data_IF_042941859058
#
_entry.id   IF_042941859058
#
_cell.length_a   1.000
_cell.length_b   1.000
_cell.length_c   1.000
_cell.angle_alpha   90.00
_cell.angle_beta   90.00
_cell.angle_gamma   90.00
#
_symmetry.space_group_name_H-M   'P 1'
#
loop_
_entity.id
_entity.type
_entity.pdbx_description
1 polymer ?
#
# COMPACT_ATOMS: atom_id res chain seq x y z
N UNK A 1 11.77 7.93 16.06
CA UNK A 1 11.20 7.21 14.56
C UNK A 1 12.44 6.31 14.25
N UNK A 2 12.45 5.08 14.25
CA UNK A 2 13.39 4.30 14.25
C UNK A 2 13.84 3.67 13.31
N UNK A 3 14.66 3.40 11.88
CA UNK A 3 14.58 2.69 10.72
C UNK A 3 15.76 1.35 11.05
N UNK A 4 15.43 0.48 10.53
CA UNK A 4 16.25 -0.87 10.57
C UNK A 4 16.10 -1.46 8.88
N UNK A 5 17.42 -1.83 8.81
CA UNK A 5 17.43 -2.20 7.35
C UNK A 5 18.55 -3.93 7.51
N UNK A 6 17.55 -4.76 7.07
CA UNK A 6 17.69 -6.00 6.71
C UNK A 6 18.23 -6.30 5.19
N UNK A 7 19.16 -7.63 5.04
CA UNK A 7 19.60 -8.09 3.70
C UNK A 7 19.92 -9.35 3.65
N UNK A 8 19.42 -10.36 3.04
CA UNK A 8 19.39 -11.54 3.25
C UNK A 8 19.83 -12.33 1.92
N UNK A 9 20.83 -12.85 1.84
CA UNK A 9 21.04 -13.41 0.42
C UNK A 9 20.11 -15.34 0.52
N UNK A 10 19.22 -15.39 -0.01
CA UNK A 10 18.36 -16.17 -0.32
C UNK A 10 18.44 -16.81 -2.55
N UNK A 11 17.90 -17.53 -2.39
CA UNK A 11 17.65 -18.86 -3.89
C UNK A 11 16.37 -19.01 -4.17
N UNK A 12 15.45 -19.31 -3.61
CA UNK A 12 13.82 -19.64 -4.17
C UNK A 12 13.35 -18.09 -4.84
N UNK A 13 13.13 -18.51 -5.59
CA UNK A 13 12.45 -17.53 -6.77
C UNK A 13 11.19 -17.20 -6.45
N UNK A 14 11.06 -15.93 -6.73
CA UNK A 14 9.72 -15.63 -6.88
C UNK A 14 8.54 -15.19 -8.25
N UNK A 15 7.36 -15.26 -9.01
CA UNK A 15 7.06 -15.03 -10.16
C UNK A 15 7.08 -13.47 -9.68
N UNK A 16 7.97 -12.87 -10.81
CA UNK A 16 7.77 -11.01 -10.74
C UNK A 16 6.33 -10.52 -10.57
N UNK A 17 5.71 -9.90 -9.25
CA UNK A 17 4.84 -9.35 -9.26
C UNK A 17 5.02 -7.40 -9.78
N UNK A 18 4.08 -7.29 -10.05
CA UNK A 18 3.85 -5.74 -10.36
C UNK A 18 4.22 -4.86 -8.78
N UNK A 19 4.60 -3.99 -8.65
CA UNK A 19 4.46 -3.07 -7.37
C UNK A 19 3.39 -3.90 -6.53
N UNK A 20 3.16 -3.65 -5.18
CA UNK A 20 2.48 -4.43 -4.47
C UNK A 20 2.25 -3.71 -3.14
N UNK A 21 1.14 -3.06 -2.62
CA UNK A 21 1.01 -1.97 -1.13
C UNK A 21 -0.12 -2.86 -0.76
N UNK A 22 0.18 -3.20 0.86
CA UNK A 22 -0.68 -4.00 1.44
C UNK A 22 -0.96 -3.54 2.80
N UNK A 23 -1.80 -3.53 3.87
CA UNK A 23 -1.91 -2.90 4.87
C UNK A 23 -2.00 -1.15 4.55
N UNK A 24 -2.11 -0.93 5.99
CA UNK A 24 -2.03 0.74 6.39
C UNK A 24 -1.33 1.35 7.28
N UNK A 25 -0.82 2.41 7.03
CA UNK A 25 -0.37 3.53 8.23
C UNK A 25 -1.32 3.61 9.33
N UNK A 26 -1.89 2.68 9.90
CA UNK A 26 -3.07 3.56 10.67
C UNK A 26 -2.21 2.78 12.51
N UNK A 27 -2.83 3.14 13.51
CA UNK A 27 -3.15 3.07 15.16
C UNK A 27 -2.70 1.15 14.80
N UNK A 28 -1.94 0.41 15.55
CA UNK A 28 -1.60 -0.69 15.77
C UNK A 28 -1.52 -1.39 14.46
N UNK A 29 -1.57 -1.01 13.23
CA UNK A 29 -1.23 -1.45 11.89
C UNK A 29 0.18 -1.19 11.45
N UNK A 30 0.33 -1.20 10.14
CA UNK A 30 1.45 -1.21 9.03
C UNK A 30 0.83 -1.27 7.97
N UNK A 31 1.74 -0.40 6.76
CA UNK A 31 1.65 -0.38 5.53
C UNK A 31 2.88 -1.15 4.74
N UNK A 32 2.51 -1.99 3.79
CA UNK A 32 3.76 -3.02 3.43
C UNK A 32 3.72 -2.93 2.05
N UNK A 33 5.12 -2.22 1.42
CA UNK A 33 4.96 -2.45 -0.14
C UNK A 33 6.00 -2.73 -0.57
N UNK A 34 5.91 -4.27 -1.49
CA UNK A 34 6.60 -5.29 -1.90
C UNK A 34 7.11 -4.40 -3.74
N UNK A 35 8.46 -4.74 -3.81
CA UNK A 35 8.72 -3.86 -5.25
C UNK A 35 10.20 -5.04 -5.44
N UNK A 36 10.05 -5.31 -7.15
CA UNK A 36 11.01 -6.35 -7.51
C UNK A 36 12.19 -5.55 -7.21
N UNK A 37 13.08 -6.26 -6.49
CA UNK A 37 14.12 -5.96 -6.73
C UNK A 37 15.31 -6.41 -7.76
N UNK A 38 16.09 -5.61 -8.92
CA UNK A 38 16.99 -5.22 -9.74
C UNK A 38 18.13 -6.61 -9.82
N UNK A 39 18.78 -6.64 -7.66
CA UNK A 39 19.87 -7.68 -7.53
C UNK A 39 19.08 -8.93 -7.40
N UNK A 40 18.83 -9.52 -8.37
CA UNK A 40 18.72 -10.89 -8.58
C UNK A 40 18.71 -12.14 -7.45
N UNK A 41 19.82 -11.75 -6.45
CA UNK A 41 20.02 -12.87 -5.05
C UNK A 41 19.62 -12.32 -4.04
N UNK A 42 19.65 -10.96 -3.93
CA UNK A 42 19.10 -10.62 -2.61
C UNK A 42 17.78 -9.62 -2.18
N UNK A 43 17.12 -10.32 -1.31
CA UNK A 43 16.00 -9.47 -0.54
C UNK A 43 16.56 -8.31 0.67
N UNK A 44 16.14 -7.23 0.30
CA UNK A 44 15.92 -6.31 1.64
C UNK A 44 15.20 -6.12 1.65
N UNK A 45 15.09 -5.46 3.36
CA UNK A 45 13.72 -5.15 3.74
C UNK A 45 14.21 -3.83 4.32
N UNK A 46 13.55 -2.79 4.71
CA UNK A 46 13.73 -1.51 5.07
C UNK A 46 12.34 -1.29 5.96
N UNK A 47 12.39 -1.41 7.78
CA UNK A 47 11.38 -1.02 8.73
C UNK A 47 11.42 0.45 9.28
N UNK A 48 10.46 1.31 8.93
CA UNK A 48 10.31 2.22 9.42
C UNK A 48 9.16 2.17 10.43
N UNK A 49 9.73 2.43 11.69
CA UNK A 49 8.85 2.76 12.83
C UNK A 49 8.68 4.03 13.70
N UNK A 50 7.84 4.29 14.26
CA UNK A 50 7.49 5.59 14.93
C UNK A 50 7.03 4.89 16.69
N UNK A 51 7.79 3.50 16.85
CA UNK A 51 8.19 2.91 18.13
C UNK A 51 9.67 2.92 18.60
N UNK A 52 10.50 3.20 19.27
CA UNK A 52 11.80 3.00 19.38
C UNK A 52 11.61 1.94 20.60
N UNK A 53 13.15 1.52 20.32
CA UNK A 53 13.12 0.12 21.38
C UNK A 53 12.81 -0.96 21.29
N UNK A 54 12.05 -1.26 20.10
CA UNK A 54 11.93 -3.12 19.52
C UNK A 54 12.55 -3.67 18.50
N UNK A 55 13.92 -3.37 18.55
CA UNK A 55 15.15 -4.24 17.49
C UNK A 55 14.82 -5.49 17.72
N UNK A 56 15.09 -5.96 18.73
CA UNK A 56 14.85 -7.15 18.97
C UNK A 56 13.90 -8.20 18.89
N UNK A 57 12.49 -7.53 19.05
CA UNK A 57 11.19 -7.87 18.58
C UNK A 57 11.42 -7.67 16.76
N UNK A 58 11.49 -7.00 16.29
CA UNK A 58 11.81 -6.86 14.63
C UNK A 58 12.68 -7.78 13.95
N UNK A 59 13.97 -7.72 14.82
CA UNK A 59 14.95 -8.84 14.44
C UNK A 59 14.44 -10.37 14.09
N UNK A 60 13.77 -10.79 15.19
CA UNK A 60 12.60 -12.23 15.15
C UNK A 60 11.86 -12.31 14.31
N UNK A 61 10.75 -11.12 14.01
CA UNK A 61 9.81 -10.77 13.07
C UNK A 61 10.53 -11.77 11.99
N UNK A 62 11.46 -10.38 11.16
CA UNK A 62 11.62 -10.65 9.99
C UNK A 62 12.53 -11.98 9.76
N UNK A 63 13.48 -12.39 10.62
CA UNK A 63 14.07 -13.26 10.56
C UNK A 63 12.81 -14.54 10.39
N UNK A 64 12.28 -14.53 11.04
CA UNK A 64 10.75 -15.56 11.09
C UNK A 64 9.77 -15.79 9.66
N UNK A 65 9.75 -14.10 9.20
CA UNK A 65 8.70 -14.32 7.87
C UNK A 65 9.79 -14.69 6.63
N UNK A 66 11.54 -14.23 6.81
CA UNK A 66 12.31 -14.78 5.64
C UNK A 66 12.61 -16.28 5.75
N UNK A 67 12.68 -17.23 6.99
CA UNK A 67 12.09 -18.39 6.94
C UNK A 67 11.49 -19.10 6.41
N UNK A 68 9.91 -18.46 6.61
CA UNK A 68 8.30 -18.26 5.78
C UNK A 68 8.51 -18.61 4.40
N UNK A 69 9.22 -17.54 4.30
CA UNK A 69 9.20 -17.00 3.01
C UNK A 69 10.34 -16.42 2.02
N UNK A 70 11.59 -17.58 2.24
CA UNK A 70 12.72 -17.14 1.83
C UNK A 70 13.13 -17.11 0.12
N UNK A 71 12.20 -15.68 -0.19
CA UNK A 71 12.67 -15.87 -1.82
C UNK A 71 13.41 -14.53 -2.23
N UNK A 72 13.95 -14.44 -3.24
CA UNK A 72 14.95 -13.53 -3.45
C UNK A 72 14.44 -12.46 -4.22
N UNK A 73 15.17 -11.51 -4.66
CA UNK A 73 14.78 -10.38 -5.48
C UNK A 73 13.27 -9.59 -5.17
N UNK A 74 13.29 -9.45 -4.33
CA UNK A 74 11.77 -8.54 -3.25
C UNK A 74 13.11 -7.58 -2.52
N UNK A 75 12.38 -6.33 -2.87
CA UNK A 75 12.68 -4.72 -1.58
C UNK A 75 11.20 -4.84 -0.96
N UNK A 76 11.12 -4.74 0.37
CA UNK A 76 10.24 -4.94 1.23
C UNK A 76 9.85 -3.63 1.69
N UNK A 77 9.41 -2.53 2.05
CA UNK A 77 9.29 -1.81 2.89
C UNK A 77 7.91 -1.78 3.69
N UNK A 78 8.35 -1.60 4.95
CA UNK A 78 7.52 -1.28 6.33
C UNK A 78 7.47 -0.13 6.78
N UNK A 79 5.80 0.63 6.85
CA UNK A 79 6.16 1.76 7.59
C UNK A 79 4.81 1.35 8.95
N UNK A 80 5.50 1.45 10.32
CA UNK A 80 5.16 0.43 11.31
C UNK A 80 4.41 2.07 11.78
N UNK A 81 2.84 1.66 12.23
CA UNK A 81 2.37 2.87 13.54
C UNK A 81 1.72 1.93 14.53
N UNK A 82 2.85 1.03 15.45
CA UNK A 82 3.05 0.71 16.21
C UNK A 82 1.78 -1.03 16.23
N UNK A 83 1.73 -1.87 14.97
CA UNK A 83 1.74 -2.83 14.82
C UNK A 83 2.48 -4.04 15.66
N UNK A 84 1.45 -5.18 16.79
CA UNK A 84 1.94 -6.05 16.96
C UNK A 84 2.75 -7.56 16.52
N UNK A 85 3.52 -7.71 16.74
CA UNK A 85 4.06 -9.08 15.83
C UNK A 85 3.19 -9.73 15.02
N UNK A 86 1.75 -10.28 15.80
CA UNK A 86 0.91 -10.86 14.47
C UNK A 86 0.26 -9.95 13.46
N UNK A 87 0.10 -8.79 14.16
CA UNK A 87 -0.47 -7.76 12.99
C UNK A 87 0.61 -8.11 11.62
N UNK A 88 2.05 -7.50 11.91
CA UNK A 88 3.31 -7.25 11.07
C UNK A 88 2.99 -8.80 10.41
N UNK A 89 3.48 -10.03 11.06
CA UNK A 89 3.02 -11.69 10.48
C UNK A 89 1.77 -11.86 9.22
N UNK A 90 0.69 -10.99 9.71
CA UNK A 90 -0.65 -11.18 8.65
C UNK A 90 -0.01 -10.16 7.60
N UNK A 91 0.32 -8.97 7.61
CA UNK A 91 0.94 -7.70 6.33
C UNK A 91 1.80 -8.62 5.52
N UNK A 92 2.40 -9.12 6.64
CA UNK A 92 3.49 -9.48 5.44
C UNK A 92 3.56 -10.75 4.51
N UNK A 93 2.55 -11.96 4.95
CA UNK A 93 1.95 -13.17 4.33
C UNK A 93 1.08 -12.27 3.37
N UNK A 94 -0.02 -11.00 3.92
CA UNK A 94 -0.84 -10.87 2.70
C UNK A 94 -0.37 -10.14 1.69
N UNK A 95 0.77 -8.85 1.87
CA UNK A 95 1.86 -8.79 0.56
C UNK A 95 2.09 -9.53 -0.13
N UNK A 96 3.15 -10.56 0.09
CA UNK A 96 3.38 -11.55 -0.89
C UNK A 96 2.23 -12.60 -1.16
N UNK A 97 1.40 -12.96 -0.83
CA UNK A 97 0.14 -13.29 -1.44
C UNK A 97 -0.23 -12.21 -2.56
N UNK A 98 -0.52 -11.06 -2.33
CA UNK A 98 -0.91 -10.12 -2.99
C UNK A 98 0.47 -10.11 -4.76
N UNK A 99 1.56 -9.89 -4.23
CA UNK A 99 2.19 -9.72 -4.80
C UNK A 99 2.44 -10.70 -5.94
N UNK A 100 2.47 -12.18 -5.52
CA UNK A 100 2.15 -13.45 -6.31
C UNK A 100 1.09 -13.40 -7.02
N UNK A 101 -0.18 -13.21 -7.04
CA UNK A 101 -1.44 -13.70 -7.00
C UNK A 101 -2.61 -12.47 -7.39
N UNK A 102 -2.26 -11.33 -6.77
CA UNK A 102 -2.98 -10.10 -7.09
C UNK A 102 -3.60 -9.80 -5.75
N UNK A 103 -4.64 -9.13 -5.73
CA UNK A 103 -5.07 -8.76 -4.70
C UNK A 103 -6.84 -9.35 -4.24
N UNK A 104 -6.98 -9.94 -3.58
CA UNK A 104 -8.20 -10.59 -3.20
C UNK A 104 -9.48 -9.83 -3.42
N UNK A 105 -10.26 -10.47 -4.24
CA UNK A 105 -11.49 -9.72 -4.11
C UNK A 105 -12.51 -9.74 -2.85
N UNK A 106 -13.02 -8.95 -2.37
CA UNK A 106 -13.94 -8.41 -0.95
C UNK A 106 -15.28 -8.61 -1.27
N UNK A 107 -16.58 -9.21 -0.58
CA UNK A 107 -17.81 -9.36 -0.61
C UNK A 107 -18.05 -8.10 -0.18
N UNK A 108 -17.80 -7.18 0.83
CA UNK A 108 -17.99 -6.25 1.98
C UNK A 108 -16.89 -4.97 1.90
N UNK A 109 -17.97 -4.24 1.43
CA UNK A 109 -17.07 -2.68 0.66
C UNK A 109 -16.31 -2.12 2.50
N UNK A 110 -17.34 -2.28 3.28
CA UNK A 110 -16.45 -1.74 4.61
C UNK A 110 -15.42 -2.41 5.36
N UNK A 111 -14.87 -3.62 5.10
CA UNK A 111 -14.29 -4.64 5.07
C UNK A 111 -12.64 -4.69 4.28
N UNK A 112 -12.87 -3.90 3.16
CA UNK A 112 -12.12 -3.73 1.90
C UNK A 112 -11.52 -2.53 2.06
N UNK A 113 -10.14 -3.06 1.71
CA UNK A 113 -9.10 -1.76 1.54
C UNK A 113 -9.46 -0.83 0.21
N UNK A 114 -8.81 0.35 0.08
CA UNK A 114 -8.90 0.96 -0.56
C UNK A 114 -8.87 0.19 -2.25
N UNK A 115 -7.69 -0.45 -2.78
CA UNK A 115 -7.10 -1.29 -3.57
C UNK A 115 -7.92 -2.55 -3.54
N UNK A 116 -8.39 -3.52 -2.40
CA UNK A 116 -9.42 -3.99 -2.63
C UNK A 116 -10.61 -4.14 -3.14
N UNK A 117 -11.07 -3.18 -2.85
CA UNK A 117 -12.41 -2.47 -3.41
C UNK A 117 -12.46 -1.87 -5.06
N UNK A 118 -11.45 -1.76 -5.45
CA UNK A 118 -11.25 -1.22 -7.02
C UNK A 118 -11.55 -2.57 -7.56
N UNK A 119 -10.42 -3.43 -7.49
CA UNK A 119 -9.82 -4.62 -7.73
C UNK A 119 -10.99 -5.59 -7.58
N UNK A 120 -12.03 -5.61 -6.80
CA UNK A 120 -13.61 -5.95 -6.63
C UNK A 120 -14.55 -5.77 -7.95
N UNK A 121 -14.28 -4.24 -7.93
CA UNK A 121 -15.39 -3.59 -9.27
C UNK A 121 -15.48 -4.24 -10.98
N UNK A 122 -13.74 -3.38 -11.16
CA UNK A 122 -12.90 -3.56 -12.25
C UNK A 122 -13.12 -4.73 -12.97
N UNK A 123 -12.76 -4.79 -14.38
CA UNK A 123 -12.73 -6.09 -15.36
C UNK A 123 -11.30 -6.53 -14.60
N UNK A 124 -11.01 -7.68 -14.57
CA UNK A 124 -9.86 -8.33 -14.54
C UNK A 124 -8.44 -7.88 -14.85
N UNK A 125 -7.39 -7.69 -13.73
CA UNK A 125 -6.25 -6.70 -14.78
C UNK A 125 -6.12 -5.43 -15.15
N UNK A 126 -7.68 -4.54 -15.72
CA UNK A 126 -7.65 -3.67 -16.03
C UNK A 126 -7.32 -2.26 -14.98
N UNK A 127 -6.87 -2.40 -13.60
CA UNK A 127 -6.14 -1.18 -12.99
C UNK A 127 -5.24 -1.11 -13.23
N UNK A 128 -4.56 0.61 -13.78
CA UNK A 128 -3.63 0.47 -13.92
C UNK A 128 -3.23 2.01 -12.34
N UNK A 129 -2.60 1.84 -11.16
CA UNK A 129 -2.56 2.15 -10.41
C UNK A 129 -1.80 3.89 -10.75
N UNK A 130 -1.88 5.17 -10.79
CA UNK A 130 -0.74 6.19 -10.59
C UNK A 130 -0.69 6.55 -9.43
N UNK A 131 1.30 6.97 -9.58
CA UNK A 131 1.48 7.27 -8.70
C UNK A 131 2.36 5.81 -7.56
N UNK A 132 1.67 4.78 -7.67
CA UNK A 132 2.28 3.90 -6.91
C UNK A 132 3.18 3.33 -6.68
N UNK A 133 4.24 3.58 -7.38
CA UNK A 133 5.99 3.93 -7.46
C UNK A 133 6.49 4.93 -6.99
N UNK A 134 5.65 6.05 -6.45
CA UNK A 134 5.64 7.21 -5.68
C UNK A 134 5.43 7.08 -4.45
N UNK A 135 6.65 7.74 -3.82
CA UNK A 135 6.10 8.84 -2.32
C UNK A 135 5.29 9.59 -1.73
N UNK A 136 4.28 9.94 -2.28
CA UNK A 136 3.55 10.68 -2.15
C UNK A 136 3.38 10.98 -0.77
N UNK A 137 3.90 11.02 0.35
CA UNK A 137 3.77 11.21 1.68
C UNK A 137 3.16 12.69 1.84
N UNK A 138 2.15 13.20 3.10
CA UNK A 138 1.89 14.65 3.10
C UNK A 138 2.94 15.25 3.98
N UNK A 139 3.59 16.23 2.65
CA UNK A 139 4.78 17.22 3.64
C UNK A 139 4.28 17.60 5.26
N UNK A 140 2.97 18.17 5.73
CA UNK A 140 2.59 18.80 6.78
C UNK A 140 2.07 17.70 8.17
N UNK A 141 2.13 16.19 7.74
CA UNK A 141 1.75 15.42 8.64
C UNK A 141 3.91 14.78 9.85
N UNK A 142 4.19 14.73 9.06
CA UNK A 142 5.83 14.91 10.00
C UNK A 142 5.74 15.56 10.84
N UNK A 143 5.22 17.03 10.17
CA UNK A 143 5.38 18.19 11.22
C UNK A 143 4.73 18.54 12.99
N UNK A 144 3.91 17.61 12.58
CA UNK A 144 2.65 17.50 13.54
C UNK A 144 3.17 16.25 14.16
N UNK A 145 4.21 15.25 14.31
CA UNK A 145 4.60 14.21 14.50
C UNK A 145 3.19 13.08 14.58
N UNK A 146 2.90 13.20 12.97
CA UNK A 146 1.52 12.25 12.74
C UNK A 146 2.19 11.14 11.99
N UNK A 147 1.39 10.16 11.63
CA UNK A 147 1.70 8.63 11.02
C UNK A 147 2.04 9.72 9.55
N UNK A 148 2.49 9.14 8.63
CA UNK A 148 2.10 9.07 7.37
C UNK A 148 2.16 8.05 6.86
N UNK A 149 1.87 8.09 5.58
CA UNK A 149 1.09 6.95 4.25
C UNK A 149 1.73 7.36 2.94
N UNK A 150 2.05 6.64 2.12
CA UNK A 150 2.93 6.35 1.30
C UNK A 150 1.83 7.18 0.00
N UNK A 151 0.59 7.09 -0.12
CA UNK A 151 -0.31 7.61 -0.61
C UNK A 151 -1.49 8.56 -0.37
N UNK A 152 -1.15 8.84 0.60
CA UNK A 152 -1.87 9.70 1.58
C UNK A 152 -3.47 9.50 1.80
N UNK A 153 -3.41 7.86 1.76
CA UNK A 153 -4.70 7.21 1.98
C UNK A 153 -5.58 7.61 0.97
N UNK A 154 -5.29 7.82 -0.28
CA UNK A 154 -5.87 7.43 -1.47
C UNK A 154 -5.34 6.49 -2.51
N UNK A 155 -5.53 5.47 -3.24
CA UNK A 155 -5.63 5.45 -4.43
C UNK A 155 -6.64 5.77 -5.86
N UNK A 156 -5.41 6.21 -6.91
CA UNK A 156 -5.99 6.84 -7.85
C UNK A 156 -5.23 6.06 -9.28
N UNK A 157 -6.11 5.83 -10.11
CA UNK A 157 -5.87 5.65 -11.43
C UNK A 157 -7.29 5.74 -12.63
N UNK A 158 -6.57 4.35 -13.39
CA UNK A 158 -7.95 4.04 -14.63
C UNK A 158 -8.30 2.70 -14.11
N UNK A 159 -9.37 2.33 -14.83
CA UNK A 159 -9.40 0.82 -15.06
C UNK A 159 -10.74 0.37 -15.87
N UNK A 160 -11.00 -0.41 -16.28
CA UNK A 160 -12.09 -1.15 -17.19
C UNK A 160 -13.45 -1.29 -16.54
N UNK A 161 -14.72 -1.14 -16.85
CA UNK A 161 -16.15 -1.49 -16.39
C UNK A 161 -16.36 -2.26 -17.90
N UNK A 162 -16.63 -3.47 -18.47
CA UNK A 162 -16.83 -4.20 -19.66
C UNK A 162 -16.12 -3.41 -20.97
N UNK A 163 -14.71 -3.67 -20.48
CA UNK A 163 -14.24 -2.84 -21.44
C UNK A 163 -14.50 -1.46 -21.86
N UNK A 164 -14.91 -0.71 -20.60
CA UNK A 164 -14.85 1.02 -20.62
C UNK A 164 -14.03 1.35 -19.76
N UNK A 165 -13.16 1.97 -20.55
CA UNK A 165 -11.90 2.78 -19.58
C UNK A 165 -12.64 4.33 -19.23
N UNK A 166 -12.40 3.73 -17.68
CA UNK A 166 -12.65 5.01 -16.78
C UNK A 166 -11.75 5.73 -15.63
N UNK A 167 -11.92 6.75 -15.19
CA UNK A 167 -11.09 7.20 -14.09
C UNK A 167 -11.49 6.62 -13.14
N UNK A 168 -10.46 6.23 -11.73
CA UNK A 168 -11.52 5.24 -10.64
C UNK A 168 -10.11 6.00 -9.38
N UNK A 169 -10.78 6.36 -8.50
CA UNK A 169 -10.35 6.75 -7.04
C UNK A 169 -10.81 5.70 -5.87
N UNK A 170 -10.35 5.19 -4.90
CA UNK A 170 -10.90 4.63 -3.33
C UNK A 170 -10.19 5.33 -2.36
N UNK A 171 -10.51 5.70 -1.28
CA UNK A 171 -10.06 6.10 -0.29
C UNK A 171 -9.84 5.29 0.56
N UNK A 172 -8.82 5.64 2.14
CA UNK A 172 -8.41 4.80 2.67
C UNK A 172 -9.01 4.84 4.29
N UNK A 173 -10.09 4.23 4.69
CA UNK A 173 -10.61 4.33 6.15
C UNK A 173 -9.82 4.51 7.11
N UNK A 174 -9.28 3.48 7.21
CA UNK A 174 -8.07 2.97 8.55
C UNK A 174 -6.88 4.15 8.29
N UNK A 175 -7.15 4.68 7.43
CA UNK A 175 -5.72 5.92 7.25
C UNK A 175 -6.06 7.26 7.66
N UNK A 176 -6.26 7.80 8.93
CA UNK A 176 -6.93 8.73 9.37
C UNK A 176 -8.28 9.02 9.54
N UNK A 177 -8.52 7.71 9.38
CA UNK A 177 -10.60 8.11 9.31
C UNK A 177 -10.68 8.54 7.53
N UNK A 178 -9.93 8.17 7.09
CA UNK A 178 -10.02 8.41 5.28
C UNK A 178 -10.41 10.11 5.23
N UNK A 179 -9.80 10.88 6.17
CA UNK A 179 -9.82 12.21 5.77
C UNK A 179 -8.92 12.74 4.47
N UNK A 180 -9.43 13.62 4.08
CA UNK A 180 -8.84 14.39 2.93
C UNK A 180 -7.98 15.23 3.21
N UNK A 181 -6.84 15.08 3.30
CA UNK A 181 -5.57 16.21 3.24
C UNK A 181 -5.17 16.87 2.01
N UNK A 182 -4.02 17.73 2.08
CA UNK A 182 -3.33 18.17 0.56
C UNK A 182 -3.03 17.33 0.04
N UNK A 183 -2.43 16.30 -0.08
CA UNK A 183 -1.81 15.17 -1.20
C UNK A 183 -2.78 14.21 -1.40
N UNK A 184 -3.88 13.65 -0.60
CA UNK A 184 -5.31 13.12 -0.79
C UNK A 184 -6.07 14.03 -1.75
N UNK A 185 -6.27 15.20 -1.99
CA UNK A 185 -7.16 15.83 -2.27
C UNK A 185 -6.82 16.56 -3.52
N UNK A 186 -5.42 16.92 -3.60
CA UNK A 186 -4.74 17.47 -5.56
C UNK A 186 -4.50 15.62 -5.69
N UNK A 187 -4.71 14.23 -5.55
CA UNK A 187 -4.59 13.12 -6.43
C UNK A 187 -5.74 13.39 -6.86
N UNK A 188 -6.94 13.51 -6.06
CA UNK A 188 -7.78 13.61 -6.51
C UNK A 188 -8.59 14.56 -7.47
N UNK A 189 -7.86 15.68 -6.93
CA UNK A 189 -8.23 17.11 -8.30
C UNK A 189 -6.58 16.46 -9.51
N UNK A 190 -6.60 15.92 -9.34
CA UNK A 190 -5.12 15.27 -10.41
C UNK A 190 -5.99 14.21 -11.54
N UNK A 191 -6.88 13.60 -11.05
CA UNK A 191 -7.83 12.45 -11.20
C UNK A 191 -8.85 12.77 -12.30
N UNK A 192 -9.48 13.99 -11.48
CA UNK A 192 -10.73 14.73 -12.59
C UNK A 192 -10.02 15.33 -13.69
N UNK A 193 -8.80 16.22 -13.77
CA UNK A 193 -8.34 17.26 -14.81
C UNK A 193 -7.69 15.81 -15.57
N UNK A 194 -7.39 14.91 -15.39
CA UNK A 194 -6.44 14.00 -16.63
C UNK A 194 -8.18 12.88 -16.89
N UNK A 195 -9.07 12.79 -15.79
CA UNK A 195 -10.56 11.93 -16.98
C UNK A 195 -11.23 13.15 -18.28
N UNK A 196 -10.99 14.46 -17.98
CA UNK A 196 -11.47 15.53 -18.63
C UNK A 196 -10.56 15.66 -19.74
N UNK A 197 -9.44 15.65 -19.69
CA UNK A 197 -8.15 16.12 -20.61
C UNK A 197 -7.97 14.57 -21.73
N UNK A 198 -8.92 13.70 -21.15
CA UNK A 198 -8.55 12.38 -21.52
C UNK A 198 -10.22 12.23 -22.26
N UNK A 199 -11.15 12.28 -21.99
CA UNK A 199 -12.91 12.62 -22.35
C UNK A 199 -12.87 10.95 -22.10
N UNK A 200 -12.43 10.64 -20.46
CA UNK A 200 -13.56 9.65 -20.28
C UNK A 200 -14.76 9.71 -19.80
N UNK A 201 -15.30 8.38 -20.34
CA UNK A 201 -16.92 8.55 -20.32
C UNK A 201 -17.42 8.60 -18.82
N UNK A 202 -16.51 8.26 -17.54
CA UNK A 202 -16.73 7.96 -16.69
C UNK A 202 -15.84 8.33 -15.09
N UNK A 203 -16.09 8.64 -14.49
CA UNK A 203 -15.37 8.78 -12.97
C UNK A 203 -16.10 8.69 -11.83
N UNK A 204 -15.57 7.17 -11.43
CA UNK A 204 -16.07 6.31 -10.07
C UNK A 204 -15.13 6.40 -8.97
N UNK A 205 -15.81 7.37 -8.14
CA UNK A 205 -15.55 7.43 -6.08
C UNK A 205 -15.79 6.71 -5.51
N UNK A 206 -15.21 5.81 -5.28
CA UNK A 206 -15.54 4.79 -3.93
C UNK A 206 -14.82 5.80 -2.21
N UNK A 207 -16.13 6.58 -2.31
CA UNK A 207 -16.07 7.30 -0.75
C UNK A 207 -15.73 6.44 0.23
N UNK A 208 -15.03 6.69 1.07
CA UNK A 208 -14.79 6.09 2.72
C UNK A 208 -14.31 7.31 3.35
N UNK A 209 -14.64 7.91 3.91
CA UNK A 209 -14.26 9.47 4.94
C UNK A 209 -14.55 10.33 6.08
N UNK A 210 -13.91 10.75 6.76
CA UNK A 210 -14.48 11.03 7.50
C UNK A 210 -14.33 12.76 7.63
N UNK A 211 -14.00 13.15 6.23
CA UNK A 211 -14.30 14.38 6.16
C UNK A 211 -12.74 15.44 5.68
N UNK A 212 -12.80 16.40 6.33
CA UNK A 212 -11.46 17.47 6.05
C UNK A 212 -10.30 17.17 7.02
N UNK A 213 -9.23 16.83 6.33
CA UNK A 213 -7.90 16.85 7.21
C UNK A 213 -7.60 18.27 7.83
N UNK A 214 -8.36 18.47 8.55
CA UNK A 214 -7.97 19.85 8.93
C UNK A 214 -6.42 20.15 9.88
#
# INVERSE_FOLDING_TARGET
MDTYEYTFALEKKLKNGAVTKVGVAGSGNLEVIVKPNTQTKQTRITVHTTVSGFKATWDEVIQRFIEDYPYQALELTLNDAGATPPVVSLRLRQAIEAYQIGYSKKAHYTEATARNRIYSLVDEGSFSEFLLNQDTVSPTLPQLGMQVETDDGVAIGTAQFEGIKVAIASQQKDFIGGSVGEVHGAKINGLIQYAMKHQLPALVLLIDSGGVRL
#
